data_IF_909818319533
#
_entry.id   IF_909818319533
#
_cell.length_a   1.000
_cell.length_b   1.000
_cell.length_c   1.000
_cell.angle_alpha   90.00
_cell.angle_beta   90.00
_cell.angle_gamma   90.00
#
_symmetry.space_group_name_H-M   'P 1'
#
loop_
_entity.id
_entity.type
_entity.pdbx_description
1 polymer ?
#
# COMPACT_ATOMS: atom_id res chain seq x y z
N UNK A 1 55.77 10.63 -80.12
CA UNK A 1 55.66 12.01 -80.01
C UNK A 1 55.34 12.35 -78.99
N UNK A 2 56.40 13.06 -78.00
CA UNK A 2 56.14 13.55 -76.50
C UNK A 2 56.23 15.75 -76.94
N UNK A 3 55.74 16.32 -76.25
CA UNK A 3 55.80 16.18 -74.70
C UNK A 3 54.89 16.75 -73.87
N UNK A 4 54.93 17.24 -73.05
CA UNK A 4 55.54 17.66 -71.96
C UNK A 4 54.75 18.37 -70.92
N UNK A 5 55.31 18.20 -69.82
CA UNK A 5 55.60 19.22 -68.92
C UNK A 5 54.71 19.80 -67.30
N UNK A 6 54.84 19.65 -66.50
CA UNK A 6 55.23 20.90 -65.60
C UNK A 6 53.95 21.08 -64.90
N UNK A 7 53.96 20.65 -63.40
CA UNK A 7 54.27 21.41 -62.44
C UNK A 7 53.23 21.87 -61.16
N UNK A 8 53.41 21.18 -60.30
CA UNK A 8 53.60 21.99 -58.99
C UNK A 8 52.61 22.46 -58.55
N UNK A 9 51.92 21.84 -57.21
CA UNK A 9 52.95 21.78 -55.98
C UNK A 9 52.41 22.87 -55.17
N UNK A 10 51.57 22.67 -54.07
CA UNK A 10 51.67 23.52 -52.94
C UNK A 10 50.38 22.92 -51.78
N UNK A 11 50.58 22.17 -50.84
CA UNK A 11 50.77 22.34 -49.53
C UNK A 11 49.28 23.13 -48.70
N UNK A 12 48.96 22.30 -48.09
CA UNK A 12 47.62 23.36 -47.41
C UNK A 12 47.73 22.09 -46.05
N UNK A 13 48.21 22.25 -45.00
CA UNK A 13 48.01 21.35 -43.34
C UNK A 13 47.26 22.10 -43.42
N UNK A 14 46.01 21.26 -43.04
CA UNK A 14 45.48 21.82 -41.92
C UNK A 14 44.50 20.91 -41.53
N UNK A 15 45.08 20.09 -40.13
CA UNK A 15 44.87 19.54 -38.80
C UNK A 15 43.90 19.87 -38.41
N UNK A 16 42.37 19.71 -38.48
CA UNK A 16 41.46 19.94 -37.57
C UNK A 16 41.21 18.93 -36.65
N UNK A 17 42.25 18.80 -35.64
CA UNK A 17 41.36 17.35 -35.03
C UNK A 17 40.42 17.94 -33.76
N UNK A 18 39.14 17.94 -34.35
CA UNK A 18 37.63 18.20 -34.26
C UNK A 18 37.54 16.75 -32.45
N UNK A 19 38.24 17.38 -31.69
CA UNK A 19 37.74 16.56 -30.54
C UNK A 19 35.75 16.86 -30.07
N UNK A 20 35.55 15.67 -30.20
CA UNK A 20 34.00 15.37 -30.51
C UNK A 20 33.96 15.02 -28.44
N UNK A 21 33.92 16.01 -27.85
CA UNK A 21 33.75 16.31 -26.35
C UNK A 21 32.33 15.04 -26.27
N UNK A 22 32.19 14.19 -25.97
CA UNK A 22 30.82 13.89 -25.91
C UNK A 22 30.59 14.32 -24.28
N UNK A 23 29.63 14.91 -23.98
CA UNK A 23 28.46 15.13 -23.16
C UNK A 23 27.98 13.84 -22.93
N UNK A 24 28.55 13.23 -21.79
CA UNK A 24 27.77 12.25 -21.04
C UNK A 24 26.69 13.40 -20.05
N UNK A 25 25.73 13.54 -20.35
CA UNK A 25 24.70 14.08 -19.81
C UNK A 25 24.01 12.86 -18.51
N UNK A 26 24.98 12.86 -17.63
CA UNK A 26 24.71 12.19 -16.11
C UNK A 26 23.30 12.96 -15.89
N UNK A 27 21.49 12.30 -16.22
CA UNK A 27 20.57 12.62 -15.76
C UNK A 27 20.66 12.27 -13.86
N UNK A 28 21.11 13.25 -13.27
CA UNK A 28 21.07 13.06 -12.26
C UNK A 28 19.62 13.40 -11.28
N UNK A 29 18.72 12.31 -11.38
CA UNK A 29 17.52 12.30 -11.14
C UNK A 29 17.98 12.18 -9.40
N UNK A 30 17.86 13.59 -9.11
CA UNK A 30 17.46 14.46 -7.47
C UNK A 30 16.19 14.73 -7.82
N UNK A 31 15.44 13.43 -7.61
CA UNK A 31 13.36 13.99 -7.29
C UNK A 31 13.58 13.51 -5.61
N UNK A 32 14.23 14.81 -4.77
CA UNK A 32 13.72 14.70 -3.53
C UNK A 32 12.17 15.26 -3.48
N UNK A 33 11.25 14.61 -3.79
CA UNK A 33 10.05 14.99 -3.84
C UNK A 33 9.44 15.34 -2.40
N UNK A 34 10.14 16.45 -2.14
CA UNK A 34 9.09 17.15 -1.08
C UNK A 34 8.09 17.66 -0.93
N UNK A 35 6.97 16.89 -2.09
CA UNK A 35 5.35 16.47 -1.47
C UNK A 35 5.52 16.57 0.10
N UNK A 36 4.31 17.06 0.79
CA UNK A 36 3.44 16.84 1.64
C UNK A 36 3.57 15.21 1.66
N UNK A 37 3.87 14.60 2.50
CA UNK A 37 3.42 13.05 2.61
C UNK A 37 1.93 12.92 2.89
N UNK A 38 1.60 11.89 1.89
CA UNK A 38 0.59 11.87 2.34
C UNK A 38 -0.07 10.49 2.87
N UNK A 39 -0.17 10.42 4.50
CA UNK A 39 -0.44 9.42 5.05
C UNK A 39 -1.92 8.86 5.07
N UNK A 40 -2.05 8.11 4.69
CA UNK A 40 -3.61 7.78 4.55
C UNK A 40 -4.02 7.66 6.13
N UNK A 41 -3.01 6.38 6.72
CA UNK A 41 -3.33 6.29 7.98
C UNK A 41 -2.35 6.47 9.32
N UNK A 42 -2.46 6.38 10.40
CA UNK A 42 -1.63 6.49 11.25
C UNK A 42 -2.12 5.27 12.19
N UNK A 43 -0.65 4.80 12.58
CA UNK A 43 -0.61 3.71 13.66
C UNK A 43 -0.37 4.42 14.83
N UNK A 44 -1.08 3.36 16.13
CA UNK A 44 -1.10 3.37 17.41
C UNK A 44 -0.12 2.41 18.00
N UNK A 45 0.54 2.61 18.91
CA UNK A 45 0.78 1.72 19.65
C UNK A 45 0.47 0.02 19.52
N UNK A 46 1.50 -1.25 19.59
CA UNK A 46 1.18 -2.23 19.35
C UNK A 46 0.64 -2.03 20.89
N UNK A 47 -0.35 -3.15 20.77
CA UNK A 47 -0.88 -4.09 22.51
C UNK A 47 0.54 -5.25 22.40
N UNK A 48 0.13 -5.78 23.52
CA UNK A 48 1.09 -7.39 23.96
C UNK A 48 0.83 -8.51 23.25
N UNK A 49 -0.55 -8.45 22.01
CA UNK A 49 -0.36 -9.48 20.87
C UNK A 49 0.13 -8.98 19.58
N UNK A 50 1.18 -7.95 19.91
CA UNK A 50 1.09 -6.48 18.64
C UNK A 50 0.29 -6.25 17.58
N UNK A 51 -0.89 -6.38 17.99
CA UNK A 51 -2.16 -5.51 17.20
C UNK A 51 -1.94 -3.87 17.20
N UNK A 52 -2.04 -3.24 16.45
CA UNK A 52 -2.31 -2.10 16.31
C UNK A 52 -3.38 -1.03 16.18
N UNK A 53 -3.59 -0.06 17.00
CA UNK A 53 -4.76 1.03 16.27
C UNK A 53 -4.54 1.57 14.97
N UNK A 54 -5.18 1.13 14.21
CA UNK A 54 -5.43 2.09 12.64
C UNK A 54 -6.25 2.88 12.48
N UNK A 55 -5.68 4.51 12.16
CA UNK A 55 -6.83 5.53 11.88
C UNK A 55 -6.86 5.95 11.03
N UNK A 56 -7.88 6.08 10.16
CA UNK A 56 -7.57 6.20 8.50
C UNK A 56 -8.17 8.07 8.62
N UNK A 57 -7.35 8.38 7.44
CA UNK A 57 -8.35 10.25 7.17
C UNK A 57 -9.44 9.38 6.62
N UNK A 58 -10.65 10.62 6.48
CA UNK A 58 -11.44 10.74 5.93
C UNK A 58 -11.30 10.10 4.38
N UNK A 59 -10.31 10.48 3.77
CA UNK A 59 -9.95 10.78 2.23
C UNK A 59 -9.52 9.27 2.04
N UNK A 60 -8.66 8.56 2.59
CA UNK A 60 -7.97 7.52 2.56
C UNK A 60 -9.23 6.58 2.92
N UNK A 61 -10.32 6.57 3.89
CA UNK A 61 -11.74 5.66 3.76
C UNK A 61 -12.49 5.83 2.40
N UNK A 62 -12.70 6.87 2.35
CA UNK A 62 -13.38 7.51 0.91
C UNK A 62 -12.72 6.47 -0.92
N UNK A 63 -11.64 6.75 -0.60
CA UNK A 63 -10.81 5.91 -1.57
C UNK A 63 -10.65 4.36 -1.36
N UNK A 64 -10.76 3.70 -0.69
CA UNK A 64 -10.86 2.56 -0.39
C UNK A 64 -12.25 1.84 -0.11
N UNK A 65 -13.49 2.96 -0.01
CA UNK A 65 -14.91 2.99 -0.10
C UNK A 65 -15.17 2.05 1.20
N UNK A 66 -14.60 2.20 2.36
CA UNK A 66 -14.68 1.33 3.51
C UNK A 66 -15.73 1.43 3.95
N UNK A 67 -16.73 0.05 4.27
CA UNK A 67 -17.74 -0.25 5.12
C UNK A 67 -17.88 -0.83 6.44
N UNK A 68 -19.09 -0.55 7.43
CA UNK A 68 -19.20 -1.01 8.55
C UNK A 68 -20.14 -2.32 8.05
N UNK A 69 -20.50 -3.06 8.90
CA UNK A 69 -21.49 -3.69 9.28
C UNK A 69 -21.81 -3.65 10.33
N UNK A 70 -23.07 -4.22 11.35
CA UNK A 70 -23.02 -4.47 12.80
C UNK A 70 -22.66 -6.26 13.16
N UNK A 71 -22.60 -6.44 14.19
CA UNK A 71 -22.39 -7.41 15.09
C UNK A 71 -23.33 -7.81 15.77
N UNK A 72 -24.33 -8.83 15.03
CA UNK A 72 -25.61 -9.67 15.71
C UNK A 72 -25.69 -10.57 17.05
N UNK A 73 -26.17 -10.50 17.60
CA UNK A 73 -26.43 -11.85 18.27
C UNK A 73 -27.07 -13.08 17.53
N UNK A 74 -25.93 -14.20 17.71
CA UNK A 74 -26.55 -15.45 17.36
C UNK A 74 -26.71 -16.53 18.14
N UNK A 75 -27.47 -17.12 19.03
CA UNK A 75 -27.88 -18.02 19.83
C UNK A 75 -26.42 -17.63 21.07
N UNK A 76 -25.31 -18.68 21.45
CA UNK A 76 -24.42 -18.18 22.35
C UNK A 76 -23.09 -17.50 22.25
N UNK A 77 -23.62 -16.99 20.67
CA UNK A 77 -22.02 -16.56 19.78
C UNK A 77 -23.08 -15.25 19.00
N UNK A 78 -22.05 -14.98 18.30
CA UNK A 78 -22.68 -13.80 17.14
C UNK A 78 -22.45 -14.23 15.73
N UNK A 79 -23.47 -13.20 15.01
CA UNK A 79 -23.14 -13.02 13.59
C UNK A 79 -22.38 -12.16 13.18
N UNK A 80 -21.98 -11.94 12.18
CA UNK A 80 -21.33 -11.13 11.13
C UNK A 80 -21.33 -11.09 10.17
N UNK A 81 -21.19 -10.07 8.32
CA UNK A 81 -20.98 -10.25 7.47
C UNK A 81 -19.97 -11.32 6.98
N UNK A 82 -20.15 -12.26 6.10
CA UNK A 82 -18.27 -12.97 5.75
C UNK A 82 -17.31 -12.09 5.63
N UNK A 83 -18.03 -11.04 4.73
CA UNK A 83 -16.63 -9.86 4.16
C UNK A 83 -15.51 -9.39 5.26
N UNK A 84 -16.12 -9.35 6.55
CA UNK A 84 -15.69 -8.39 7.62
C UNK A 84 -14.45 -9.43 7.94
N UNK A 85 -14.51 -10.78 7.82
CA UNK A 85 -13.18 -11.60 7.95
C UNK A 85 -12.35 -11.88 7.24
N UNK A 86 -11.44 -11.35 8.21
CA UNK A 86 -9.41 -11.81 7.48
C UNK A 86 -8.69 -12.61 8.48
N UNK A 87 -7.54 -13.29 7.00
CA UNK A 87 -6.47 -14.15 7.78
C UNK A 87 -5.72 -13.65 7.48
N UNK A 88 -4.47 -13.86 8.47
CA UNK A 88 -3.17 -13.76 8.78
C UNK A 88 -2.49 -15.17 8.05
N UNK A 89 -1.36 -14.92 8.11
CA UNK A 89 -0.58 -15.93 7.58
C UNK A 89 -0.25 -17.35 8.30
N UNK A 90 -0.56 -17.42 9.45
CA UNK A 90 -1.32 -18.36 10.04
C UNK A 90 -2.27 -19.70 9.75
N UNK A 91 -3.53 -18.50 9.56
CA UNK A 91 -4.94 -18.76 9.11
C UNK A 91 -5.38 -18.86 10.50
N UNK A 92 -5.15 -17.65 10.93
CA UNK A 92 -6.19 -17.46 12.40
C UNK A 92 -6.29 -16.28 11.96
N UNK A 93 -8.42 -16.50 11.79
CA UNK A 93 -9.45 -15.18 12.24
C UNK A 93 -9.30 -14.72 12.71
N UNK A 94 -9.84 -13.33 12.12
CA UNK A 94 -9.66 -12.04 12.81
C UNK A 94 -10.81 -10.67 12.09
N UNK A 95 -11.54 -10.22 13.01
CA UNK A 95 -12.01 -9.28 12.59
C UNK A 95 -11.25 -7.45 13.14
N UNK A 96 -11.76 -6.29 12.08
CA UNK A 96 -11.53 -5.30 12.41
C UNK A 96 -12.95 -4.28 13.19
N UNK A 97 -12.75 -4.22 14.23
CA UNK A 97 -13.58 -3.77 15.41
C UNK A 97 -13.68 -2.41 15.27
N UNK A 98 -14.56 -1.49 15.41
CA UNK A 98 -14.77 0.41 15.09
C UNK A 98 -14.79 0.52 16.50
N UNK A 99 -14.14 0.85 17.71
CA UNK A 99 -13.98 1.58 18.43
C UNK A 99 -14.40 3.26 18.27
N UNK A 100 -14.15 3.78 17.40
CA UNK A 100 -14.30 5.21 16.93
C UNK A 100 -14.38 5.68 15.50
N UNK A 101 -14.67 6.76 15.13
CA UNK A 101 -15.01 6.86 13.68
C UNK A 101 -13.76 6.54 13.01
N UNK A 102 -13.56 5.86 12.28
CA UNK A 102 -12.19 5.75 11.09
C UNK A 102 -11.00 4.96 12.30
N UNK A 103 -11.21 4.46 12.76
CA UNK A 103 -10.20 3.97 14.04
C UNK A 103 -10.71 3.06 14.40
N UNK A 104 -9.97 1.42 13.68
CA UNK A 104 -9.79 0.01 13.69
C UNK A 104 -9.23 -0.50 14.63
N UNK A 105 -9.22 -1.56 15.48
CA UNK A 105 -8.91 -2.64 16.05
C UNK A 105 -9.06 -3.89 15.52
N UNK A 106 -7.63 -4.62 15.07
CA UNK A 106 -8.22 -6.27 14.85
C UNK A 106 -8.15 -6.57 16.24
N UNK A 107 -9.44 -7.48 15.77
CA UNK A 107 -9.77 -8.99 16.99
C UNK A 107 -9.94 -10.17 16.91
N UNK A 108 -9.34 -10.97 17.38
CA UNK A 108 -9.29 -12.15 16.92
C UNK A 108 -10.41 -12.84 17.23
N UNK A 109 -10.93 -13.93 16.41
CA UNK A 109 -12.37 -14.87 16.34
C UNK A 109 -12.31 -16.11 16.32
N UNK A 110 -13.31 -16.79 16.92
CA UNK A 110 -13.56 -17.75 16.47
C UNK A 110 -14.75 -18.33 15.45
N UNK A 111 -14.66 -19.07 14.42
CA UNK A 111 -15.42 -19.19 13.15
C UNK A 111 -15.83 -20.28 13.81
N UNK A 112 -17.05 -20.88 13.90
CA UNK A 112 -18.19 -21.73 13.70
C UNK A 112 -18.76 -22.03 13.49
N UNK A 113 -19.03 -21.20 12.11
CA UNK A 113 -19.75 -21.97 10.76
C UNK A 113 -19.92 -20.33 9.74
N UNK A 114 -20.28 -20.85 8.74
CA UNK A 114 -20.05 -20.11 7.42
C UNK A 114 -21.21 -20.68 6.74
N UNK A 115 -22.41 -19.73 6.53
CA UNK A 115 -23.19 -20.14 5.90
C UNK A 115 -23.83 -18.77 4.25
N UNK A 116 -23.59 -19.06 3.29
CA UNK A 116 -23.37 -17.80 2.34
C UNK A 116 -22.97 -16.56 2.65
N UNK A 117 -23.77 -15.56 2.91
CA UNK A 117 -23.07 -14.39 3.11
C UNK A 117 -22.54 -13.96 5.10
N UNK A 118 -22.76 -14.96 6.20
CA UNK A 118 -22.65 -14.96 7.38
C UNK A 118 -21.77 -16.01 7.85
N UNK A 119 -20.72 -15.23 8.54
CA UNK A 119 -20.00 -16.04 10.05
C UNK A 119 -20.97 -15.92 11.15
N UNK A 120 -20.97 -17.04 11.83
CA UNK A 120 -21.25 -17.42 13.09
C UNK A 120 -20.07 -17.21 13.77
N UNK A 121 -19.86 -16.62 15.04
CA UNK A 121 -18.66 -16.54 15.37
C UNK A 121 -18.87 -17.14 17.42
N UNK A 122 -18.30 -17.77 17.47
CA UNK A 122 -17.75 -18.68 19.20
C UNK A 122 -17.69 -17.68 19.82
N UNK A 123 -16.36 -17.08 19.44
CA UNK A 123 -15.60 -15.68 19.80
C UNK A 123 -15.74 -14.51 19.05
N UNK A 124 -16.17 -13.73 18.97
CA UNK A 124 -15.85 -12.53 18.80
C UNK A 124 -16.33 -10.94 19.20
N UNK A 125 -16.32 -10.07 18.48
CA UNK A 125 -16.92 -8.65 19.12
C UNK A 125 -17.87 -9.11 19.92
N UNK A 126 -18.58 -7.95 20.73
CA UNK A 126 -19.67 -7.45 21.40
C UNK A 126 -20.69 -7.51 20.26
N UNK A 127 -22.47 -8.07 20.70
CA UNK A 127 -23.31 -7.73 19.78
C UNK A 127 -23.43 -6.03 20.00
N UNK A 128 -24.14 -5.58 18.67
CA UNK A 128 -24.47 -4.43 18.56
C UNK A 128 -22.83 -3.13 18.30
N UNK A 129 -21.83 -4.20 18.44
CA UNK A 129 -20.58 -3.21 17.91
C UNK A 129 -20.58 -3.42 16.34
N UNK A 130 -19.21 -2.49 15.87
CA UNK A 130 -19.80 -2.71 14.26
C UNK A 130 -18.08 -3.13 13.87
N UNK A 131 -18.43 -3.96 13.02
CA UNK A 131 -16.98 -4.59 12.18
C UNK A 131 -17.19 -4.02 10.45
N UNK A 132 -15.70 -3.93 10.01
CA UNK A 132 -15.08 -3.59 8.88
C UNK A 132 -15.66 -4.72 7.79
N UNK A 133 -16.76 -4.45 7.14
CA UNK A 133 -17.03 -5.38 5.89
C UNK A 133 -16.62 -5.12 4.62
N UNK A 134 -16.04 -3.87 4.41
CA UNK A 134 -15.54 -3.61 2.64
C UNK A 134 -14.20 -2.42 3.33
N UNK A 135 -13.11 -2.96 2.78
CA UNK A 135 -11.98 -2.57 3.04
C UNK A 135 -10.90 -3.44 4.39
N UNK A 136 -11.34 -3.97 4.85
CA UNK A 136 -10.06 -4.56 5.93
C UNK A 136 -9.60 -5.57 5.14
N UNK A 137 -8.94 -5.35 4.23
CA UNK A 137 -7.76 -5.88 3.70
C UNK A 137 -6.90 -4.95 3.86
N UNK A 138 -7.34 -3.66 3.04
CA UNK A 138 -6.71 -2.22 3.38
C UNK A 138 -6.09 -2.35 4.50
N UNK A 139 -7.27 -1.96 5.52
CA UNK A 139 -7.11 -1.41 6.89
C UNK A 139 -5.55 -2.53 7.47
N UNK A 140 -5.61 -4.04 7.01
CA UNK A 140 -5.03 -4.53 7.28
C UNK A 140 -3.34 -4.57 6.95
N UNK A 141 -3.24 -4.11 5.67
CA UNK A 141 -1.84 -3.58 5.04
C UNK A 141 -1.51 -2.39 5.82
N UNK A 142 -2.46 -1.09 6.11
CA UNK A 142 -2.11 -0.58 6.67
C UNK A 142 -1.66 -0.92 8.17
N UNK A 143 -2.21 -1.30 8.56
CA UNK A 143 -1.29 -1.77 10.16
C UNK A 143 -0.22 -2.47 10.19
N UNK A 144 -0.41 -3.43 9.12
CA UNK A 144 1.18 -3.86 8.77
C UNK A 144 2.51 -2.79 8.27
N UNK A 145 2.22 -1.78 7.67
CA UNK A 145 2.49 -0.80 7.23
C UNK A 145 3.49 -1.57 6.08
N UNK A 146 2.74 -1.89 5.34
CA UNK A 146 3.28 -3.14 4.04
C UNK A 146 3.48 -1.76 2.81
N UNK A 147 2.81 -0.76 3.05
CA UNK A 147 2.92 0.64 2.38
C UNK A 147 4.37 1.64 2.21
N UNK A 148 5.07 1.17 3.00
CA UNK A 148 6.05 2.22 3.59
C UNK A 148 7.55 1.86 3.27
N UNK A 149 7.95 1.46 2.65
CA UNK A 149 9.55 1.40 2.48
C UNK A 149 9.58 0.55 1.43
N UNK A 150 9.64 1.13 0.18
CA UNK A 150 10.36 1.39 -0.74
C UNK A 150 11.78 2.12 -1.08
#
# INVERSE_FOLDING_TARGET
MSPDSRRRAWIGRSLATGLIALSVTACTHGDEETGPKYAPATLGSADAAGVKTVTFTADAAQRVRLQTGPVAAAGRGVAINYAALIYDKKGQSWVYTVPQPLTFVRMKVTVDRVEENRATLSVGPAPGSRVVTTGAAEVYGAELDISGKH
#
